data_IF_215549391735
#
_entry.id   IF_215549391735
#
_cell.length_a   1.000
_cell.length_b   1.000
_cell.length_c   1.000
_cell.angle_alpha   90.00
_cell.angle_beta   90.00
_cell.angle_gamma   90.00
#
_symmetry.space_group_name_H-M   'P 1'
#
loop_
_entity.id
_entity.type
_entity.pdbx_description
1 polymer ?
#
# COMPACT_ATOMS: atom_id res chain seq x y z
N UNK A 1 -37.29 19.57 -32.92
CA UNK A 1 -35.99 19.83 -32.79
C UNK A 1 -35.17 20.56 -31.75
N UNK A 2 -36.21 21.04 -30.55
CA UNK A 2 -35.66 20.99 -29.35
C UNK A 2 -35.10 20.03 -28.71
N UNK A 3 -35.88 19.31 -28.18
CA UNK A 3 -35.79 17.74 -27.35
C UNK A 3 -34.65 17.59 -27.72
N UNK A 4 -33.93 17.06 -28.86
CA UNK A 4 -32.77 16.52 -29.28
C UNK A 4 -31.54 17.66 -28.87
N UNK A 5 -31.59 18.66 -28.98
CA UNK A 5 -30.70 19.71 -28.10
C UNK A 5 -30.45 19.56 -27.21
N UNK A 6 -31.79 19.62 -26.18
CA UNK A 6 -31.66 19.13 -24.69
C UNK A 6 -31.31 18.04 -24.00
N UNK A 7 -31.01 16.96 -25.28
CA UNK A 7 -30.45 15.70 -24.43
C UNK A 7 -29.07 15.77 -24.85
N UNK A 8 -29.06 16.57 -25.95
CA UNK A 8 -27.44 16.65 -26.30
C UNK A 8 -26.68 17.34 -25.14
N UNK A 9 -27.08 18.48 -24.57
CA UNK A 9 -26.48 19.31 -23.60
C UNK A 9 -26.53 18.52 -21.90
N UNK A 10 -27.22 17.46 -22.20
CA UNK A 10 -27.71 16.92 -21.00
C UNK A 10 -26.72 15.53 -21.10
N UNK A 11 -26.22 15.32 -22.25
CA UNK A 11 -25.17 14.14 -22.34
C UNK A 11 -23.98 14.88 -22.21
N UNK A 12 -23.70 16.03 -22.97
CA UNK A 12 -22.08 16.79 -22.29
C UNK A 12 -22.29 16.98 -21.33
N UNK A 13 -23.09 17.83 -20.11
CA UNK A 13 -23.15 17.61 -18.52
C UNK A 13 -22.77 16.67 -17.88
N UNK A 14 -23.16 15.36 -18.55
CA UNK A 14 -22.93 14.06 -17.59
C UNK A 14 -21.33 13.67 -18.20
N UNK A 15 -20.59 14.06 -19.29
CA UNK A 15 -19.09 12.93 -19.69
C UNK A 15 -18.24 14.11 -18.96
N UNK A 16 -18.23 15.10 -18.29
CA UNK A 16 -17.12 16.17 -17.90
C UNK A 16 -16.83 15.54 -16.51
N UNK A 17 -16.78 14.21 -16.27
CA UNK A 17 -16.16 13.82 -14.72
C UNK A 17 -15.27 13.42 -15.11
N UNK A 18 -14.08 13.74 -15.62
CA UNK A 18 -12.81 13.02 -16.06
C UNK A 18 -12.06 13.78 -14.65
N UNK A 19 -11.88 12.84 -13.44
CA UNK A 19 -10.83 12.56 -12.48
C UNK A 19 -9.40 12.54 -12.54
N UNK A 20 -8.83 13.85 -12.63
CA UNK A 20 -7.21 13.60 -12.82
C UNK A 20 -6.64 13.23 -12.13
N UNK A 21 -6.26 11.94 -11.69
CA UNK A 21 -5.54 11.27 -11.00
C UNK A 21 -3.89 11.62 -10.96
N UNK A 22 -3.72 12.08 -9.74
CA UNK A 22 -2.15 12.72 -9.89
C UNK A 22 -1.45 10.90 -9.88
N UNK A 23 -0.37 11.24 -10.57
CA UNK A 23 0.19 10.06 -10.63
C UNK A 23 0.76 9.11 -9.72
N UNK A 24 0.89 8.00 -9.79
CA UNK A 24 1.42 7.31 -8.39
C UNK A 24 2.33 7.55 -7.85
N UNK A 25 2.77 8.04 -7.19
CA UNK A 25 3.74 8.62 -6.47
C UNK A 25 4.84 7.20 -5.64
N UNK A 26 5.59 6.68 -6.35
CA UNK A 26 6.68 5.81 -5.76
C UNK A 26 7.46 6.57 -5.02
N UNK A 27 6.97 5.70 -3.14
CA UNK A 27 8.15 6.55 -2.24
C UNK A 27 9.11 5.85 -2.13
N UNK A 28 9.08 4.73 -2.52
CA UNK A 28 10.13 3.99 -2.45
C UNK A 28 11.65 4.69 -3.05
N UNK A 29 11.75 5.38 -3.97
CA UNK A 29 12.42 5.97 -5.04
C UNK A 29 12.85 7.13 -4.36
N UNK A 30 11.96 8.19 -3.64
CA UNK A 30 11.97 9.08 -2.73
C UNK A 30 13.19 8.93 -2.01
N UNK A 31 12.59 8.07 -0.78
CA UNK A 31 12.99 7.39 0.76
C UNK A 31 14.76 6.96 -0.14
N UNK A 32 14.87 6.04 -0.89
CA UNK A 32 16.36 5.75 -1.83
C UNK A 32 17.07 7.04 -2.05
N UNK A 33 16.63 8.08 -3.14
CA UNK A 33 17.08 9.28 -3.66
C UNK A 33 17.85 9.83 -2.06
N UNK A 34 17.31 9.70 -1.01
CA UNK A 34 17.74 10.97 -0.08
C UNK A 34 19.14 9.53 1.44
N UNK A 35 18.75 8.36 0.13
CA UNK A 35 19.89 7.82 1.26
C UNK A 35 21.62 8.10 0.64
N UNK A 36 22.09 7.99 2.02
CA UNK A 36 23.41 8.31 2.14
C UNK A 36 24.28 7.00 1.80
N UNK A 37 25.73 7.51 1.37
CA UNK A 37 26.46 6.06 0.79
C UNK A 37 26.68 5.20 2.34
N UNK A 38 26.89 6.12 3.68
CA UNK A 38 27.17 5.56 4.73
C UNK A 38 25.91 4.67 5.40
N UNK A 39 24.61 5.12 4.67
CA UNK A 39 23.36 4.41 5.12
C UNK A 39 22.65 3.30 4.69
N UNK A 40 23.70 3.24 3.06
CA UNK A 40 22.98 1.73 2.24
C UNK A 40 24.38 0.68 2.70
N UNK A 41 25.45 1.18 3.24
CA UNK A 41 26.36 0.11 3.65
C UNK A 41 25.79 -0.82 5.06
N UNK A 42 25.57 0.37 5.93
CA UNK A 42 24.44 -0.04 7.43
C UNK A 42 23.84 -1.25 6.84
N UNK A 43 22.94 -0.82 5.78
CA UNK A 43 21.34 -1.58 5.59
C UNK A 43 21.99 -2.85 4.87
N UNK A 44 23.24 -3.00 3.86
CA UNK A 44 23.29 -4.19 3.23
C UNK A 44 24.40 -5.21 4.54
N UNK A 45 24.86 -4.36 5.47
CA UNK A 45 25.49 -5.20 6.66
C UNK A 45 24.21 -5.75 7.62
N UNK A 46 22.97 -5.40 7.66
CA UNK A 46 21.51 -5.54 8.24
C UNK A 46 21.81 -6.83 7.69
N UNK A 47 21.17 -6.59 6.18
CA UNK A 47 20.74 -7.58 5.50
C UNK A 47 21.24 -9.03 5.10
N UNK A 48 22.86 -8.75 5.39
CA UNK A 48 24.12 -9.84 5.47
C UNK A 48 23.72 -10.70 6.82
N UNK A 49 23.72 -10.05 7.54
CA UNK A 49 23.42 -10.43 9.29
C UNK A 49 21.90 -10.99 9.52
N UNK A 50 21.29 -10.56 8.97
CA UNK A 50 19.73 -11.71 9.20
C UNK A 50 19.68 -12.71 8.08
N UNK A 51 20.71 -12.70 7.13
CA UNK A 51 20.51 -14.04 6.19
C UNK A 51 20.72 -15.74 7.09
N UNK A 52 19.87 -16.63 6.59
CA UNK A 52 20.19 -17.69 7.05
C UNK A 52 21.46 -18.30 6.31
N UNK A 53 21.86 -17.91 5.31
CA UNK A 53 23.17 -18.22 4.85
C UNK A 53 24.70 -17.95 5.50
N UNK A 54 24.07 -16.43 5.88
CA UNK A 54 25.65 -16.02 7.01
C UNK A 54 25.52 -17.47 8.46
N UNK A 55 24.51 -17.56 8.75
CA UNK A 55 24.39 -18.21 10.08
C UNK A 55 24.97 -19.48 9.98
N UNK A 56 24.72 -20.46 8.66
CA UNK A 56 24.78 -21.90 8.55
C UNK A 56 26.92 -21.68 8.50
N UNK A 57 27.03 -20.46 7.64
CA UNK A 57 28.33 -20.27 7.17
C UNK A 57 29.02 -20.33 8.28
N UNK A 58 28.53 -19.36 9.85
CA UNK A 58 29.35 -18.91 10.71
C UNK A 58 29.29 -20.56 11.75
N UNK A 59 28.20 -21.39 11.49
CA UNK A 59 28.03 -22.35 12.76
C UNK A 59 29.10 -23.05 12.02
N UNK A 60 29.32 -23.60 10.47
CA UNK A 60 30.71 -24.15 10.03
C UNK A 60 31.95 -23.82 10.00
N UNK A 61 32.07 -22.55 10.22
CA UNK A 61 33.44 -22.39 10.40
C UNK A 61 34.01 -22.13 11.52
N UNK A 62 32.75 -22.12 12.78
CA UNK A 62 33.13 -22.56 14.51
C UNK A 62 33.75 -24.07 14.70
N UNK A 63 32.78 -24.97 13.60
CA UNK A 63 32.48 -26.37 14.10
C UNK A 63 34.20 -26.80 13.28
N UNK A 64 34.45 -25.67 12.42
CA UNK A 64 35.63 -26.77 11.31
C UNK A 64 37.29 -26.24 12.57
N UNK A 65 37.02 -24.82 13.17
CA UNK A 65 38.18 -24.60 14.07
C UNK A 65 38.05 -25.58 15.65
N UNK A 66 37.00 -25.40 15.46
CA UNK A 66 37.18 -26.83 17.10
C UNK A 66 37.61 -27.70 16.30
N UNK A 67 37.09 -28.46 15.26
CA UNK A 67 37.50 -29.37 15.01
C UNK A 67 38.97 -29.96 14.83
N UNK A 68 39.25 -29.05 13.57
CA UNK A 68 41.19 -28.83 13.83
C UNK A 68 41.97 -28.16 15.46
N UNK A 69 41.49 -27.58 16.27
CA UNK A 69 41.81 -27.30 17.58
C UNK A 69 41.68 -29.09 18.12
N UNK A 70 40.76 -29.49 18.00
CA UNK A 70 40.39 -31.01 18.95
C UNK A 70 41.51 -32.31 18.11
N UNK A 71 41.51 -31.61 16.74
CA UNK A 71 42.56 -33.07 16.26
C UNK A 71 43.88 -32.56 16.53
N UNK A 72 44.45 -31.43 17.33
CA UNK A 72 46.33 -31.05 17.21
C UNK A 72 46.75 -31.62 16.36
N UNK A 73 46.29 -30.88 15.25
CA UNK A 73 47.40 -30.55 14.14
C UNK A 73 48.57 -30.16 14.12
N UNK A 74 48.66 -28.85 15.23
CA UNK A 74 49.89 -27.84 15.06
C UNK A 74 49.36 -27.55 16.91
N UNK A 75 50.06 -28.48 17.78
CA UNK A 75 50.10 -27.78 19.23
C UNK A 75 49.16 -27.18 19.98
N UNK A 76 48.47 -27.41 20.69
CA UNK A 76 47.24 -26.83 21.26
C UNK A 76 47.20 -25.44 21.63
N UNK A 77 47.04 -24.95 20.01
CA UNK A 77 47.07 -22.91 20.27
C UNK A 77 46.05 -22.25 21.23
N UNK A 78 44.55 -22.80 21.13
CA UNK A 78 43.53 -22.76 22.19
C UNK A 78 43.19 -23.90 22.98
N UNK A 79 43.98 -23.55 24.17
CA UNK A 79 43.50 -25.20 25.45
C UNK A 79 42.62 -24.95 26.15
N UNK A 80 41.84 -25.56 26.02
CA UNK A 80 40.11 -25.59 27.19
C UNK A 80 40.78 -24.67 28.39
N UNK A 81 39.59 -23.64 28.87
CA UNK A 81 38.69 -23.24 28.11
C UNK A 81 38.68 -22.10 26.58
N UNK A 82 39.14 -22.69 25.47
CA UNK A 82 38.57 -21.51 23.91
C UNK A 82 38.59 -19.98 24.36
N UNK A 83 39.89 -19.58 25.08
CA UNK A 83 40.30 -18.77 25.46
C UNK A 83 39.60 -17.43 24.31
N UNK A 84 40.42 -17.60 22.84
CA UNK A 84 40.74 -16.81 21.69
C UNK A 84 39.25 -17.20 20.90
N UNK A 85 39.00 -17.88 21.00
CA UNK A 85 37.46 -18.03 20.69
C UNK A 85 36.30 -17.30 20.84
N UNK A 86 36.68 -17.23 22.47
CA UNK A 86 35.59 -16.73 23.39
C UNK A 86 35.99 -15.34 23.22
N UNK A 87 37.04 -15.07 23.09
CA UNK A 87 37.30 -13.83 22.72
C UNK A 87 36.52 -12.71 21.02
N UNK A 88 37.19 -13.43 20.61
CA UNK A 88 36.39 -13.39 19.30
C UNK A 88 34.93 -13.23 18.91
N UNK A 89 34.61 -14.25 19.41
CA UNK A 89 33.16 -14.69 19.43
C UNK A 89 32.31 -12.73 20.17
N UNK A 90 32.86 -12.78 21.36
CA UNK A 90 32.48 -11.50 21.83
C UNK A 90 32.66 -10.40 21.31
N UNK A 91 33.81 -10.04 20.58
CA UNK A 91 34.12 -8.61 19.98
C UNK A 91 33.02 -8.53 18.42
N UNK A 92 32.82 -10.07 18.11
CA UNK A 92 31.62 -10.05 16.95
C UNK A 92 30.42 -9.81 17.19
N UNK A 93 29.80 -10.08 18.49
CA UNK A 93 28.91 -9.74 19.07
C UNK A 93 28.41 -7.95 19.51
N UNK A 94 29.59 -7.73 20.27
CA UNK A 94 29.90 -6.46 19.93
C UNK A 94 29.91 -5.56 18.84
N UNK A 95 30.06 -6.01 17.85
CA UNK A 95 30.00 -5.13 16.70
C UNK A 95 28.97 -5.25 16.04
N UNK A 96 28.35 -6.90 15.85
CA UNK A 96 26.71 -7.11 15.18
C UNK A 96 25.57 -6.08 16.11
N UNK A 97 25.56 -5.81 16.81
CA UNK A 97 24.27 -5.30 18.36
C UNK A 97 24.38 -4.19 17.39
N UNK A 98 25.20 -3.00 17.22
CA UNK A 98 24.86 -1.83 16.82
C UNK A 98 24.55 -1.76 15.19
N UNK A 99 25.17 -2.74 14.61
CA UNK A 99 25.03 -2.42 12.62
C UNK A 99 23.42 -3.04 12.97
N UNK A 100 23.21 -3.88 13.83
CA UNK A 100 21.58 -5.00 13.84
C UNK A 100 20.14 -3.88 14.30
N UNK A 101 21.03 -2.69 14.69
CA UNK A 101 19.90 -1.65 15.73
C UNK A 101 19.45 -0.91 14.98
N UNK A 102 20.72 -0.21 13.85
CA UNK A 102 20.92 0.82 12.92
C UNK A 102 19.81 0.51 11.83
N UNK A 103 20.32 -1.19 11.40
CA UNK A 103 19.04 -1.58 10.17
C UNK A 103 17.69 -2.11 10.85
N UNK A 104 17.39 -2.24 11.97
CA UNK A 104 16.45 -2.14 12.84
C UNK A 104 15.39 -0.71 12.47
N UNK A 105 16.48 0.39 13.40
CA UNK A 105 15.73 1.58 13.33
C UNK A 105 15.60 2.11 11.40
N UNK A 106 16.00 1.77 10.39
CA UNK A 106 16.25 1.90 8.94
C UNK A 106 14.54 1.40 8.56
N UNK A 107 14.83 0.22 8.54
CA UNK A 107 13.22 -0.59 8.70
C UNK A 107 11.81 0.06 9.15
N UNK A 108 11.99 0.11 10.70
CA UNK A 108 11.42 0.74 11.17
C UNK A 108 10.93 2.66 10.46
N UNK A 109 11.94 3.02 10.34
CA UNK A 109 11.44 4.36 9.70
C UNK A 109 11.04 4.08 8.40
N UNK A 110 11.21 3.07 7.00
CA UNK A 110 10.68 2.99 6.52
C UNK A 110 9.52 2.37 6.03
N UNK A 111 9.13 1.80 7.18
CA UNK A 111 7.78 0.89 7.73
C UNK A 111 6.56 2.14 8.15
N UNK A 112 6.93 3.42 8.77
CA UNK A 112 6.43 4.04 9.37
C UNK A 112 5.97 5.34 8.92
N UNK A 113 6.90 5.63 7.33
CA UNK A 113 6.67 6.46 6.13
C UNK A 113 5.50 5.69 5.20
N UNK A 114 6.17 4.32 4.95
CA UNK A 114 4.95 3.51 4.38
C UNK A 114 3.45 3.74 5.02
N UNK A 115 3.07 3.34 6.28
CA UNK A 115 2.47 3.85 7.04
C UNK A 115 1.76 4.71 7.03
N UNK A 116 2.09 6.24 6.63
CA UNK A 116 1.73 7.32 7.01
C UNK A 116 0.80 7.98 5.69
N UNK A 117 1.53 6.94 4.10
CA UNK A 117 1.28 7.05 3.44
C UNK A 117 -0.14 6.29 2.92
N UNK A 118 -0.18 5.00 3.14
CA UNK A 118 -1.45 4.26 3.53
C UNK A 118 -2.19 4.95 4.09
N UNK A 119 -2.00 5.43 5.24
CA UNK A 119 -2.70 6.15 5.61
C UNK A 119 -3.23 7.34 4.73
N UNK A 120 -2.87 8.19 4.46
CA UNK A 120 -3.58 9.38 3.42
C UNK A 120 -4.00 8.86 2.12
N UNK A 121 -3.88 7.75 1.67
CA UNK A 121 -4.31 7.43 0.57
C UNK A 121 -5.63 7.01 1.14
N UNK A 122 -5.63 6.03 2.20
CA UNK A 122 -7.31 5.46 2.53
C UNK A 122 -7.99 6.78 3.11
N UNK A 123 -7.61 8.01 3.47
CA UNK A 123 -8.75 9.15 3.77
C UNK A 123 -8.72 9.61 2.61
N UNK A 124 -7.82 9.87 1.59
CA UNK A 124 -8.30 10.06 -0.17
C UNK A 124 -9.42 9.14 -0.93
N UNK A 125 -9.17 7.87 -0.61
CA UNK A 125 -10.09 6.83 -0.82
C UNK A 125 -11.72 6.73 -0.33
N UNK A 126 -11.49 7.03 1.19
CA UNK A 126 -12.41 7.74 1.85
C UNK A 126 -13.68 8.78 1.48
N UNK A 127 -12.53 10.34 1.03
CA UNK A 127 -13.50 11.05 0.36
C UNK A 127 -13.61 11.07 -0.85
N UNK A 128 -13.16 10.35 -1.69
CA UNK A 128 -13.62 9.94 -3.12
C UNK A 128 -14.94 8.93 -2.92
N UNK A 129 -14.84 7.82 -2.21
CA UNK A 129 -16.08 7.21 -2.03
C UNK A 129 -17.15 8.19 -1.06
N UNK A 130 -16.94 8.79 -0.79
CA UNK A 130 -18.28 9.88 -0.42
C UNK A 130 -18.77 10.40 -1.42
N UNK A 131 -18.01 11.28 -2.28
CA UNK A 131 -18.37 11.53 -3.14
C UNK A 131 -19.01 11.13 -4.65
N UNK A 132 -18.44 9.80 -4.32
CA UNK A 132 -19.26 9.04 -5.39
C UNK A 132 -20.84 8.74 -4.71
N UNK A 133 -21.07 8.18 -3.03
CA UNK A 133 -22.00 8.06 -2.66
C UNK A 133 -22.91 9.41 -2.62
N UNK A 134 -22.52 10.74 -2.43
CA UNK A 134 -23.40 11.88 -2.52
C UNK A 134 -23.66 11.80 -4.28
N UNK A 135 -22.80 11.37 -5.08
CA UNK A 135 -23.44 11.44 -6.54
C UNK A 135 -24.35 10.35 -7.41
N UNK A 136 -24.48 9.44 -5.98
CA UNK A 136 -25.84 8.00 -6.21
C UNK A 136 -27.32 8.96 -5.15
N UNK A 137 -26.60 9.39 -4.18
CA UNK A 137 -28.08 10.01 -3.37
C UNK A 137 -28.49 11.32 -4.78
N UNK A 138 -27.84 12.17 -4.95
CA UNK A 138 -28.39 12.63 -6.10
C UNK A 138 -28.99 12.31 -7.34
N UNK A 139 -28.75 11.32 -7.81
CA UNK A 139 -29.06 10.13 -8.55
C UNK A 139 -30.42 9.93 -8.36
N UNK A 140 -31.01 9.44 -7.37
CA UNK A 140 -31.88 8.78 -6.66
C UNK A 140 -32.85 9.25 -6.58
N UNK A 141 -32.77 11.09 -5.97
CA UNK A 141 -33.41 12.07 -5.93
C UNK A 141 -33.91 12.41 -7.72
N UNK A 142 -33.43 12.28 -8.65
CA UNK A 142 -33.77 13.18 -9.64
C UNK A 142 -34.37 11.71 -10.45
N UNK A 143 -33.76 10.37 -10.03
CA UNK A 143 -34.93 9.38 -10.46
C UNK A 143 -36.32 9.11 -9.88
N UNK A 144 -36.56 9.55 -8.72
CA UNK A 144 -37.20 10.31 -8.05
C UNK A 144 -38.60 10.73 -8.63
N UNK A 145 -37.73 12.19 -8.93
CA UNK A 145 -38.52 12.93 -9.52
C UNK A 145 -38.64 13.05 -10.99
N UNK A 146 -38.25 12.07 -11.75
CA UNK A 146 -38.90 11.59 -13.34
C UNK A 146 -39.97 10.41 -13.08
N UNK A 147 -39.66 9.70 -11.91
CA UNK A 147 -40.79 8.58 -11.85
C UNK A 147 -42.20 9.63 -11.67
N UNK A 148 -42.13 10.47 -10.50
CA UNK A 148 -43.40 11.38 -10.20
C UNK A 148 -43.53 12.10 -11.49
N UNK A 149 -42.99 12.61 -12.05
CA UNK A 149 -43.53 13.13 -13.71
C UNK A 149 -44.08 11.86 -14.36
N UNK A 150 -43.48 10.84 -14.50
CA UNK A 150 -43.97 9.78 -15.37
C UNK A 150 -45.61 9.89 -15.10
N UNK A 151 -45.50 9.49 -13.57
CA UNK A 151 -47.23 8.85 -12.77
C UNK A 151 -47.89 10.27 -13.47
N UNK A 152 -47.57 11.79 -13.07
CA UNK A 152 -48.73 12.73 -13.69
C UNK A 152 -48.83 12.99 -15.04
N UNK A 153 -47.85 12.93 -16.02
CA UNK A 153 -48.19 12.17 -17.18
C UNK A 153 -49.30 11.55 -17.62
N UNK A 154 -49.22 10.46 -16.65
CA UNK A 154 -50.11 9.16 -17.20
C UNK A 154 -51.53 9.44 -16.73
N UNK A 155 -51.45 10.17 -15.26
CA UNK A 155 -52.59 10.55 -14.80
C UNK A 155 -53.46 11.84 -15.68
N UNK A 156 -52.88 12.62 -16.14
CA UNK A 156 -53.02 13.41 -17.41
C UNK A 156 -53.74 13.19 -18.36
N UNK A 157 -52.98 11.77 -18.76
CA UNK A 157 -53.52 11.47 -20.53
C UNK A 157 -54.57 10.52 -20.35
N UNK A 158 -54.82 10.36 -18.86
CA UNK A 158 -55.74 9.08 -18.44
C UNK A 158 -57.23 10.28 -18.19
N UNK A 159 -56.84 11.27 -17.76
CA UNK A 159 -57.66 12.03 -17.74
C UNK A 159 -58.76 12.58 -18.76
N UNK A 160 -57.69 13.23 -19.85
CA UNK A 160 -57.78 13.91 -21.17
C UNK A 160 -58.80 12.60 -22.10
N UNK A 161 -58.23 11.09 -22.15
CA UNK A 161 -58.64 10.12 -22.61
C UNK A 161 -60.26 10.47 -22.10
N UNK A 162 -60.57 10.01 -20.91
CA UNK A 162 -61.99 10.08 -20.27
C UNK A 162 -62.53 11.34 -20.79
N UNK A 163 -62.51 12.98 -20.73
CA UNK A 163 -63.23 13.90 -21.32
C UNK A 163 -63.12 13.33 -22.80
N UNK A 164 -62.39 12.87 -23.16
CA UNK A 164 -62.85 12.65 -24.92
C UNK A 164 -63.73 11.90 -25.12
N UNK A 165 -64.29 11.21 -24.24
CA UNK A 165 -65.49 10.24 -24.52
C UNK A 165 -64.95 8.95 -25.02
N UNK A 166 -63.51 8.86 -25.31
CA UNK A 166 -62.54 7.31 -25.64
C UNK A 166 -62.66 6.70 -24.70
N UNK A 167 -63.69 5.90 -23.64
CA UNK A 167 -63.53 4.84 -22.94
C UNK A 167 -63.58 3.73 -23.81
N UNK A 168 -62.55 2.94 -23.24
CA UNK A 168 -62.14 1.95 -24.14
C UNK A 168 -63.44 0.97 -24.00
N UNK A 169 -64.12 0.96 -24.45
CA UNK A 169 -65.51 0.21 -24.56
C UNK A 169 -65.22 -1.14 -25.17
N UNK A 170 -64.54 -2.21 -24.60
CA UNK A 170 -63.67 -3.38 -24.19
C UNK A 170 -62.91 -3.64 -23.08
#
# INVERSE_FOLDING_TARGET
MTVARELDDITRQLVRHTHEHPPVRDINQEVDRRTTRRERIAEDLGQMIGSWTFVVFQAVLLALWLVLNAVAFLKHWDGYPFLLLNLVLSFQAAFAVPILLMALNRAAQRDRLGAQQAYQEGVKAEEELKSVMNHLEVQDEVMLQVLHRLERTDRELRRILRRLGIEDDR
#
